data_IF_625612104600
#
_entry.id   IF_625612104600
#
_cell.length_a   1.000
_cell.length_b   1.000
_cell.length_c   1.000
_cell.angle_alpha   90.00
_cell.angle_beta   90.00
_cell.angle_gamma   90.00
#
_symmetry.space_group_name_H-M   'P 1'
#
loop_
_entity.id
_entity.type
_entity.pdbx_description
1 polymer ?
#
# COMPACT_ATOMS: atom_id res chain seq x y z
N UNK A 1 60.07 -87.76 28.38
CA UNK A 1 58.21 -88.42 28.37
C UNK A 1 57.28 -87.14 28.79
N UNK A 2 56.41 -86.78 28.38
CA UNK A 2 55.47 -86.80 27.25
C UNK A 2 54.78 -85.48 26.90
N UNK A 3 55.72 -85.17 25.84
CA UNK A 3 54.63 -84.75 24.77
C UNK A 3 52.81 -84.92 25.32
N UNK A 4 52.27 -83.75 24.51
CA UNK A 4 50.73 -83.47 24.71
C UNK A 4 49.87 -82.84 26.11
N UNK A 5 49.41 -81.92 25.50
CA UNK A 5 48.49 -80.81 26.26
C UNK A 5 49.56 -79.70 26.76
N UNK A 6 49.43 -78.12 26.05
CA UNK A 6 48.53 -77.69 25.56
C UNK A 6 49.44 -76.60 24.77
N UNK A 7 49.51 -76.37 23.51
CA UNK A 7 48.27 -75.89 22.72
C UNK A 7 47.74 -74.30 23.04
N UNK A 8 47.66 -73.85 23.92
CA UNK A 8 47.11 -72.83 24.77
C UNK A 8 47.55 -71.03 25.14
N UNK A 9 48.71 -71.12 24.84
CA UNK A 9 48.84 -70.02 26.10
C UNK A 9 50.43 -69.24 25.33
N UNK A 10 50.45 -69.08 23.95
CA UNK A 10 51.41 -67.92 22.93
C UNK A 10 50.51 -67.51 21.93
N UNK A 11 49.32 -66.92 21.99
CA UNK A 11 49.05 -65.98 21.17
C UNK A 11 49.13 -64.68 21.79
N UNK A 12 49.59 -63.75 21.25
CA UNK A 12 49.83 -62.41 21.90
C UNK A 12 48.03 -62.08 21.59
N UNK A 13 47.89 -61.15 22.38
CA UNK A 13 45.83 -60.83 22.39
C UNK A 13 45.91 -59.86 20.87
N UNK A 14 47.20 -58.99 20.24
CA UNK A 14 47.13 -58.88 18.71
C UNK A 14 46.28 -59.57 17.83
N UNK A 15 47.36 -60.91 17.89
CA UNK A 15 46.89 -61.95 17.17
C UNK A 15 45.22 -62.68 17.43
N UNK A 16 45.22 -62.93 18.41
CA UNK A 16 43.74 -63.30 18.84
C UNK A 16 42.74 -61.83 18.64
N UNK A 17 42.92 -61.04 18.62
CA UNK A 17 42.12 -59.84 17.94
C UNK A 17 41.86 -59.66 15.94
N UNK A 18 43.27 -59.91 15.96
CA UNK A 18 43.57 -59.71 13.92
C UNK A 18 42.38 -61.01 13.80
N UNK A 19 42.74 -62.46 14.56
CA UNK A 19 41.42 -63.57 13.72
C UNK A 19 40.40 -63.18 14.09
N UNK A 20 39.87 -62.53 15.07
CA UNK A 20 38.79 -61.68 15.41
C UNK A 20 37.90 -61.46 14.12
N UNK A 21 38.78 -60.00 13.65
CA UNK A 21 38.46 -59.53 12.23
C UNK A 21 38.29 -60.15 10.84
N UNK A 22 39.08 -61.09 11.27
CA UNK A 22 39.25 -62.58 9.75
C UNK A 22 38.48 -63.55 9.82
N UNK A 23 37.80 -63.57 10.70
CA UNK A 23 35.99 -64.07 10.85
C UNK A 23 35.41 -63.62 10.39
N UNK A 24 34.53 -64.01 9.59
CA UNK A 24 32.93 -63.42 9.14
C UNK A 24 31.85 -62.75 10.21
N UNK A 25 32.15 -61.41 10.60
CA UNK A 25 32.01 -61.08 11.84
C UNK A 25 30.31 -60.29 11.48
N UNK A 26 29.34 -60.91 12.48
CA UNK A 26 28.22 -59.84 11.82
C UNK A 26 27.94 -59.34 13.62
N UNK A 27 27.17 -57.92 13.38
CA UNK A 27 26.43 -57.32 14.44
C UNK A 27 24.67 -58.24 14.83
N UNK A 28 24.86 -58.03 15.95
CA UNK A 28 22.99 -58.93 16.50
C UNK A 28 22.45 -57.70 17.59
N UNK A 29 21.88 -57.10 16.76
CA UNK A 29 20.71 -56.47 17.74
C UNK A 29 19.45 -57.59 18.43
N UNK A 30 19.99 -57.02 19.77
CA UNK A 30 19.38 -58.29 20.80
C UNK A 30 18.54 -57.10 21.52
N UNK A 31 17.29 -57.71 21.81
CA UNK A 31 15.92 -56.87 22.54
C UNK A 31 14.92 -57.32 22.82
N UNK A 32 13.68 -57.19 23.11
CA UNK A 32 12.25 -57.49 23.65
C UNK A 32 11.17 -56.14 23.33
N UNK A 33 10.02 -57.00 22.59
CA UNK A 33 8.94 -56.12 23.12
C UNK A 33 8.61 -55.67 24.02
N UNK A 34 9.01 -56.06 25.42
CA UNK A 34 9.01 -55.29 26.44
C UNK A 34 10.14 -54.34 27.21
N UNK A 35 9.86 -53.09 27.35
CA UNK A 35 11.19 -52.42 27.45
C UNK A 35 11.80 -52.67 28.55
N UNK A 36 10.94 -53.45 29.68
CA UNK A 36 11.20 -54.01 31.32
C UNK A 36 11.56 -55.38 31.23
N UNK A 37 11.92 -56.19 30.96
CA UNK A 37 12.25 -57.86 30.23
C UNK A 37 13.43 -57.38 30.99
N UNK A 38 13.40 -57.83 32.46
CA UNK A 38 14.47 -58.32 33.84
C UNK A 38 14.87 -59.33 33.28
N UNK A 39 13.86 -60.36 32.92
CA UNK A 39 14.84 -61.90 32.44
C UNK A 39 16.31 -61.69 31.26
N UNK A 40 15.75 -60.86 30.37
CA UNK A 40 16.79 -60.95 29.05
C UNK A 40 17.99 -59.88 29.70
N UNK A 41 17.35 -59.15 30.17
CA UNK A 41 18.71 -57.91 31.25
C UNK A 41 19.28 -58.87 31.67
N UNK A 42 19.03 -59.10 32.41
CA UNK A 42 20.13 -59.84 33.39
C UNK A 42 21.08 -61.33 32.42
N UNK A 43 20.05 -61.95 31.80
CA UNK A 43 20.79 -63.13 30.70
C UNK A 43 22.16 -61.74 29.89
N UNK A 44 21.41 -61.17 29.67
CA UNK A 44 23.01 -60.26 28.68
C UNK A 44 23.56 -59.71 29.43
N UNK A 45 23.80 -60.26 30.81
CA UNK A 45 25.14 -59.72 31.62
C UNK A 45 25.42 -61.07 32.52
N UNK A 46 25.22 -62.06 31.81
CA UNK A 46 25.81 -63.22 31.93
C UNK A 46 27.13 -63.45 30.68
N UNK A 47 28.54 -63.78 31.84
CA UNK A 47 29.46 -63.90 30.91
C UNK A 47 29.85 -64.93 30.07
N UNK A 48 28.98 -66.12 30.45
CA UNK A 48 28.79 -67.12 29.41
C UNK A 48 27.74 -67.61 28.34
N UNK A 49 27.10 -66.35 28.43
CA UNK A 49 26.05 -66.15 27.45
C UNK A 49 26.11 -67.20 25.58
N UNK A 50 25.34 -67.70 25.53
CA UNK A 50 25.75 -68.25 24.42
C UNK A 50 25.05 -68.36 23.02
N UNK A 51 25.87 -68.38 21.69
CA UNK A 51 25.07 -67.69 20.18
C UNK A 51 24.05 -68.20 20.00
N UNK A 52 23.25 -69.25 20.50
CA UNK A 52 21.90 -69.55 20.10
C UNK A 52 20.88 -68.80 21.48
N UNK A 53 21.07 -68.41 22.53
CA UNK A 53 20.62 -67.45 23.42
C UNK A 53 20.17 -65.86 22.99
N UNK A 54 21.79 -65.64 21.78
CA UNK A 54 21.60 -63.99 22.09
C UNK A 54 20.71 -64.26 20.42
N UNK A 55 20.70 -65.48 19.32
CA UNK A 55 20.00 -65.23 18.13
C UNK A 55 18.24 -65.58 18.28
N UNK A 56 17.77 -65.74 19.53
CA UNK A 56 16.33 -66.15 20.05
C UNK A 56 15.62 -64.68 20.29
N UNK A 57 16.29 -63.83 20.79
CA UNK A 57 16.13 -62.58 21.25
C UNK A 57 16.52 -61.29 19.67
N UNK A 58 17.57 -61.81 19.05
CA UNK A 58 18.15 -61.21 17.97
C UNK A 58 16.78 -60.57 16.85
N UNK A 59 16.66 -59.67 16.75
CA UNK A 59 15.58 -58.92 15.37
C UNK A 59 16.53 -57.87 14.48
N UNK A 60 17.50 -57.90 14.43
CA UNK A 60 18.45 -57.39 13.20
C UNK A 60 19.83 -57.77 13.60
N UNK A 61 20.38 -57.86 12.32
CA UNK A 61 21.43 -58.66 12.26
C UNK A 61 22.07 -57.96 10.70
N UNK A 62 22.83 -57.56 10.90
CA UNK A 62 23.84 -56.74 10.05
C UNK A 62 25.32 -56.90 10.09
N UNK A 63 26.10 -56.54 9.13
CA UNK A 63 27.31 -56.88 8.53
C UNK A 63 28.35 -55.75 9.35
N UNK A 64 29.20 -55.49 10.05
CA UNK A 64 30.15 -54.41 10.39
C UNK A 64 30.31 -54.03 9.38
N UNK A 65 29.80 -52.14 9.48
CA UNK A 65 31.05 -51.38 8.75
C UNK A 65 32.12 -51.24 8.43
N UNK A 66 33.45 -51.15 9.26
CA UNK A 66 34.67 -51.25 9.64
C UNK A 66 34.32 -51.74 11.08
N UNK A 67 35.91 -52.32 11.79
CA UNK A 67 37.04 -52.61 12.48
C UNK A 67 38.24 -52.35 12.42
N UNK A 68 38.34 -51.55 13.36
CA UNK A 68 40.04 -50.67 13.37
C UNK A 68 40.28 -50.41 14.93
N UNK A 69 41.70 -50.41 15.12
CA UNK A 69 42.21 -50.36 16.46
C UNK A 69 42.13 -48.20 16.67
N UNK A 70 41.65 -47.94 17.65
CA UNK A 70 41.71 -46.68 18.20
C UNK A 70 43.08 -45.98 18.47
N UNK A 71 42.93 -44.95 18.38
CA UNK A 71 44.40 -44.47 18.84
C UNK A 71 44.95 -44.85 20.65
N UNK A 72 44.07 -45.28 21.20
CA UNK A 72 43.98 -45.97 22.38
C UNK A 72 44.67 -47.12 22.37
N UNK A 73 44.10 -48.00 21.07
CA UNK A 73 44.71 -49.32 21.12
C UNK A 73 43.42 -50.11 21.02
N UNK A 74 42.05 -49.68 21.55
CA UNK A 74 41.04 -50.41 21.75
C UNK A 74 40.82 -51.16 20.57
N UNK A 75 39.95 -52.36 20.36
CA UNK A 75 39.73 -52.39 19.06
C UNK A 75 38.13 -52.13 19.57
N UNK A 76 37.60 -51.29 18.15
CA UNK A 76 36.21 -50.89 17.60
C UNK A 76 35.79 -51.46 16.46
N UNK A 77 34.72 -51.44 16.96
CA UNK A 77 33.69 -51.87 15.44
C UNK A 77 32.80 -50.89 15.33
N UNK A 78 32.21 -50.39 13.88
CA UNK A 78 31.55 -49.90 13.60
C UNK A 78 30.36 -50.21 12.97
N UNK A 79 28.92 -50.37 13.50
CA UNK A 79 27.70 -50.69 13.04
C UNK A 79 26.65 -49.84 12.25
N UNK A 80 26.62 -49.73 11.26
CA UNK A 80 25.34 -48.97 10.79
C UNK A 80 23.95 -49.81 10.93
N UNK A 81 23.03 -48.69 12.04
CA UNK A 81 21.43 -49.12 12.04
C UNK A 81 20.54 -48.32 10.89
N UNK A 82 19.69 -48.98 9.88
CA UNK A 82 19.24 -48.94 8.79
C UNK A 82 18.45 -47.55 9.11
N UNK A 83 17.95 -46.82 8.60
CA UNK A 83 16.89 -45.84 8.60
C UNK A 83 15.30 -46.26 8.38
N UNK A 84 15.40 -47.44 7.42
CA UNK A 84 14.23 -48.15 7.13
C UNK A 84 13.76 -49.42 7.81
N UNK A 85 14.43 -49.68 8.64
CA UNK A 85 14.30 -50.78 9.34
C UNK A 85 13.19 -50.60 10.85
N UNK A 86 11.68 -50.55 10.63
CA UNK A 86 11.16 -50.63 11.88
C UNK A 86 11.09 -51.66 12.70
N UNK A 87 11.25 -51.62 13.62
CA UNK A 87 11.01 -52.44 14.86
C UNK A 87 10.13 -52.16 16.02
N UNK A 88 9.46 -53.42 16.60
CA UNK A 88 8.28 -53.42 18.37
C UNK A 88 9.03 -53.37 19.15
N UNK A 89 10.41 -53.99 18.54
CA UNK A 89 11.73 -54.54 20.28
C UNK A 89 12.62 -53.16 20.67
N UNK A 90 12.43 -52.68 22.08
CA UNK A 90 13.40 -52.02 22.48
C UNK A 90 14.86 -52.45 22.04
N UNK A 91 15.94 -52.21 21.54
CA UNK A 91 17.22 -52.44 21.52
C UNK A 91 17.67 -52.73 23.16
N UNK A 92 18.40 -53.86 23.83
CA UNK A 92 18.93 -53.71 24.67
C UNK A 92 20.77 -54.15 24.82
N UNK A 93 20.80 -54.68 23.67
CA UNK A 93 22.34 -54.49 23.46
C UNK A 93 22.57 -54.76 21.92
N UNK A 94 24.09 -54.84 21.73
CA UNK A 94 24.33 -55.18 20.13
C UNK A 94 25.91 -55.83 20.75
N UNK A 95 25.63 -56.94 20.28
CA UNK A 95 26.25 -58.51 19.85
C UNK A 95 27.12 -58.42 18.64
N UNK A 96 28.80 -58.56 19.01
CA UNK A 96 29.08 -58.62 18.18
C UNK A 96 29.67 -60.41 17.99
N UNK A 97 29.43 -60.93 16.51
CA UNK A 97 29.60 -62.38 16.88
C UNK A 97 30.07 -63.25 15.40
N UNK A 98 30.53 -64.49 15.41
CA UNK A 98 30.87 -65.30 14.24
C UNK A 98 29.79 -66.35 13.87
N UNK A 99 30.40 -66.93 13.11
CA UNK A 99 29.44 -68.31 12.80
C UNK A 99 29.43 -69.13 13.99
N UNK A 100 30.25 -69.03 15.02
CA UNK A 100 30.16 -70.43 16.07
C UNK A 100 30.45 -69.80 17.22
N UNK A 101 30.90 -68.76 17.21
CA UNK A 101 31.05 -67.81 18.66
C UNK A 101 30.56 -66.43 19.30
N UNK A 102 30.06 -66.08 20.34
CA UNK A 102 29.95 -64.14 20.52
C UNK A 102 31.57 -63.55 21.13
N UNK A 103 31.51 -63.14 20.52
CA UNK A 103 33.04 -62.07 20.80
C UNK A 103 32.80 -61.12 22.05
N UNK A 104 31.42 -60.29 21.89
CA UNK A 104 31.40 -59.26 22.23
C UNK A 104 29.98 -59.00 22.65
N UNK A 105 29.30 -58.43 23.69
CA UNK A 105 28.06 -58.21 24.24
C UNK A 105 28.43 -56.48 24.55
N UNK A 106 27.90 -55.64 24.04
CA UNK A 106 27.47 -54.41 24.94
C UNK A 106 26.06 -53.74 25.37
N UNK A 107 25.88 -53.75 26.07
CA UNK A 107 24.41 -53.32 26.75
C UNK A 107 24.73 -51.60 26.34
N UNK A 108 23.59 -51.31 26.03
CA UNK A 108 23.37 -50.13 25.26
C UNK A 108 22.13 -49.24 26.13
N UNK A 109 21.68 -48.27 26.60
CA UNK A 109 21.00 -47.37 27.16
C UNK A 109 19.19 -47.62 26.13
N UNK A 110 18.55 -48.65 26.28
CA UNK A 110 17.01 -49.21 26.02
C UNK A 110 16.40 -48.19 25.23
N UNK A 111 17.03 -48.65 23.92
CA UNK A 111 16.95 -47.65 22.79
C UNK A 111 15.58 -48.23 21.87
N UNK A 112 14.81 -47.10 21.41
CA UNK A 112 13.24 -47.84 20.53
C UNK A 112 13.69 -47.41 19.34
N UNK A 113 13.62 -48.52 18.53
CA UNK A 113 13.71 -48.01 16.75
C UNK A 113 12.59 -47.71 15.96
N UNK A 114 12.53 -46.63 15.60
CA UNK A 114 11.46 -45.93 15.23
C UNK A 114 12.07 -45.76 13.91
N UNK A 115 10.77 -45.81 12.93
CA UNK A 115 11.22 -45.82 11.17
C UNK A 115 11.89 -44.20 11.02
N UNK A 116 12.80 -43.80 10.39
CA UNK A 116 13.46 -42.57 10.21
C UNK A 116 14.32 -42.02 10.91
N UNK A 117 14.49 -42.92 12.12
CA UNK A 117 15.72 -42.74 12.93
C UNK A 117 16.84 -44.02 12.33
N UNK A 118 17.80 -43.92 12.25
CA UNK A 118 19.27 -44.64 11.70
C UNK A 118 20.14 -43.84 12.41
N UNK A 119 21.58 -44.23 12.73
CA UNK A 119 22.77 -44.02 13.03
C UNK A 119 23.64 -44.92 12.86
N UNK A 120 25.29 -44.56 13.35
CA UNK A 120 26.52 -45.16 13.22
C UNK A 120 26.68 -45.96 14.66
N UNK A 121 26.70 -47.23 14.72
CA UNK A 121 27.40 -47.23 16.42
C UNK A 121 28.59 -47.82 16.26
N UNK A 122 29.02 -47.11 17.74
CA UNK A 122 30.58 -47.63 17.63
C UNK A 122 30.72 -48.72 18.99
N UNK A 123 31.28 -49.45 18.61
CA UNK A 123 31.41 -50.06 19.89
C UNK A 123 33.41 -50.50 20.36
N UNK A 124 33.50 -50.28 21.51
CA UNK A 124 35.19 -50.49 21.75
C UNK A 124 34.91 -51.60 22.93
N UNK A 125 36.06 -52.57 22.63
CA UNK A 125 36.41 -53.28 23.15
C UNK A 125 38.24 -53.48 23.84
N UNK A 126 38.56 -53.93 25.13
CA UNK A 126 39.98 -54.04 25.89
C UNK A 126 40.45 -55.99 25.41
N UNK A 127 41.54 -56.12 25.39
CA UNK A 127 41.90 -57.04 25.51
C UNK A 127 41.70 -58.42 26.66
N UNK A 128 41.04 -57.50 27.90
CA UNK A 128 40.46 -58.29 29.05
C UNK A 128 39.32 -58.39 28.33
N UNK A 129 38.57 -59.46 28.16
CA UNK A 129 37.36 -59.49 27.63
C UNK A 129 35.97 -59.13 28.50
N UNK A 130 35.43 -58.06 28.55
CA UNK A 130 34.17 -58.02 29.16
C UNK A 130 33.71 -56.44 28.96
N UNK A 131 32.48 -56.21 28.52
CA UNK A 131 31.42 -55.04 28.54
C UNK A 131 32.28 -54.00 27.65
N UNK A 132 31.52 -53.79 26.04
CA UNK A 132 32.13 -52.56 25.55
C UNK A 132 30.97 -51.27 25.99
N UNK A 133 31.59 -50.31 25.55
CA UNK A 133 30.83 -48.98 25.89
C UNK A 133 30.11 -48.38 24.38
N UNK A 134 29.08 -47.83 23.88
CA UNK A 134 28.63 -47.55 22.91
C UNK A 134 28.85 -45.71 22.58
N UNK A 135 29.33 -45.32 21.54
CA UNK A 135 29.11 -44.17 22.24
C UNK A 135 28.22 -43.66 20.40
N UNK A 136 28.13 -42.00 20.86
CA UNK A 136 27.28 -41.39 19.41
C UNK A 136 28.17 -40.20 18.70
N UNK A 137 28.27 -40.04 17.80
CA UNK A 137 28.88 -38.77 17.03
C UNK A 137 28.15 -38.26 15.96
N UNK A 138 27.90 -36.83 16.53
CA UNK A 138 26.94 -36.09 15.49
C UNK A 138 27.97 -35.91 13.90
N UNK A 139 27.83 -35.82 13.21
CA UNK A 139 28.63 -35.21 11.62
C UNK A 139 28.28 -34.08 11.18
N UNK A 140 28.75 -33.24 10.51
CA UNK A 140 28.76 -32.25 10.38
C UNK A 140 28.59 -31.37 8.57
N UNK A 141 28.46 -32.79 8.27
CA UNK A 141 28.07 -32.92 6.99
C UNK A 141 26.70 -33.20 6.64
N UNK A 142 26.01 -32.47 5.60
CA UNK A 142 24.59 -32.25 4.73
C UNK A 142 24.43 -33.30 4.53
N UNK A 143 23.55 -34.29 4.47
CA UNK A 143 23.18 -35.17 3.81
C UNK A 143 22.66 -35.58 2.55
N UNK A 144 22.83 -36.58 2.10
CA UNK A 144 22.40 -36.47 0.69
C UNK A 144 20.95 -35.71 0.33
N UNK A 145 20.12 -36.38 1.15
CA UNK A 145 18.55 -36.41 1.44
C UNK A 145 18.07 -35.08 1.60
N UNK A 146 18.90 -33.74 2.14
CA UNK A 146 18.80 -32.88 2.45
C UNK A 146 19.53 -31.67 1.54
N UNK A 147 20.60 -32.13 0.81
CA UNK A 147 21.57 -31.97 -0.35
C UNK A 147 20.21 -31.61 -1.64
N UNK A 148 19.42 -32.57 -1.56
CA UNK A 148 18.75 -32.89 -3.15
C UNK A 148 17.72 -31.34 -3.42
N UNK A 149 16.59 -31.03 -2.42
CA UNK A 149 15.81 -29.71 -2.68
C UNK A 149 16.92 -28.54 -3.05
N UNK A 150 17.92 -28.90 -2.44
CA UNK A 150 19.07 -26.93 -2.94
C UNK A 150 19.32 -27.33 -4.35
N UNK A 151 19.61 -28.36 -4.79
CA UNK A 151 20.26 -28.72 -6.20
C UNK A 151 19.21 -28.74 -7.22
N UNK A 152 17.83 -29.01 -6.85
CA UNK A 152 16.43 -29.03 -7.49
C UNK A 152 17.00 -27.11 -7.78
N UNK A 153 16.40 -26.72 -6.54
CA UNK A 153 16.40 -25.15 -6.70
C UNK A 153 17.57 -24.40 -7.24
N UNK A 154 18.80 -25.01 -7.35
CA UNK A 154 19.97 -24.43 -8.31
C UNK A 154 19.81 -24.70 -10.06
N UNK A 155 19.38 -25.95 -9.95
CA UNK A 155 18.79 -25.76 -11.49
C UNK A 155 17.85 -25.22 -12.33
N UNK A 156 17.23 -24.97 -11.35
CA UNK A 156 15.79 -23.88 -11.81
C UNK A 156 15.91 -22.77 -11.55
N UNK A 157 16.80 -22.31 -10.88
CA UNK A 157 17.44 -20.42 -10.72
C UNK A 157 17.01 -19.81 -11.85
N UNK A 158 17.59 -19.95 -12.68
CA UNK A 158 17.75 -19.54 -14.11
C UNK A 158 16.17 -18.90 -14.59
N UNK A 159 15.81 -19.97 -14.30
CA UNK A 159 14.18 -19.51 -14.63
C UNK A 159 13.47 -18.59 -13.92
N UNK A 160 13.53 -19.23 -12.79
CA UNK A 160 13.20 -18.56 -11.86
C UNK A 160 13.62 -16.62 -11.76
N UNK A 161 14.62 -16.65 -12.67
CA UNK A 161 14.83 -15.32 -12.20
C UNK A 161 14.43 -14.72 -13.60
N UNK A 162 14.38 -15.16 -14.83
CA UNK A 162 14.15 -14.57 -16.03
C UNK A 162 12.40 -14.17 -15.90
N UNK A 163 11.75 -15.50 -15.19
CA UNK A 163 10.55 -14.59 -14.82
C UNK A 163 10.44 -13.71 -13.95
N UNK A 164 11.16 -13.51 -12.92
CA UNK A 164 11.48 -12.25 -11.63
C UNK A 164 11.75 -10.86 -12.78
N UNK A 165 12.26 -10.97 -13.31
CA UNK A 165 12.72 -9.59 -14.60
C UNK A 165 11.49 -9.65 -15.34
N UNK A 166 10.80 -10.20 -15.61
CA UNK A 166 9.92 -10.24 -16.73
C UNK A 166 8.60 -9.41 -15.69
N UNK A 167 8.43 -9.86 -14.72
CA UNK A 167 7.08 -9.72 -14.19
C UNK A 167 7.60 -8.26 -13.68
N UNK A 168 8.95 -8.24 -13.30
CA UNK A 168 9.27 -6.86 -12.74
C UNK A 168 9.20 -5.69 -13.69
N UNK A 169 9.65 -5.92 -14.95
CA UNK A 169 9.59 -5.19 -16.11
C UNK A 169 8.10 -4.72 -16.65
N UNK A 170 7.13 -5.73 -16.73
CA UNK A 170 5.52 -5.64 -16.27
C UNK A 170 5.29 -4.59 -15.84
N UNK A 171 5.10 -4.86 -14.42
CA UNK A 171 5.32 -4.06 -13.13
C UNK A 171 5.74 -2.45 -13.65
N UNK A 172 6.67 -2.33 -13.66
CA UNK A 172 7.19 -0.97 -13.98
C UNK A 172 6.45 -0.37 -15.11
N UNK A 173 6.17 -1.07 -16.37
CA UNK A 173 5.71 -0.80 -17.37
C UNK A 173 4.29 -0.26 -17.16
N UNK A 174 3.30 -1.14 -16.28
CA UNK A 174 2.39 -0.91 -16.12
C UNK A 174 1.80 0.91 -15.30
N UNK A 175 2.86 0.90 -14.15
CA UNK A 175 3.07 2.12 -12.96
C UNK A 175 3.23 3.48 -14.36
N UNK A 176 4.15 3.30 -15.08
CA UNK A 176 4.16 3.98 -15.91
C UNK A 176 2.92 4.58 -17.01
N UNK A 177 2.15 3.68 -17.06
CA UNK A 177 0.99 3.55 -17.86
C UNK A 177 0.56 4.65 -16.97
N UNK A 178 -0.02 3.92 -15.86
CA UNK A 178 -0.65 4.30 -14.75
C UNK A 178 -0.40 5.97 -14.61
N UNK A 179 1.33 6.22 -14.41
CA UNK A 179 1.31 7.41 -14.26
C UNK A 179 0.59 8.45 -15.23
N UNK A 180 1.35 8.04 -16.60
CA UNK A 180 0.77 8.60 -18.07
C UNK A 180 -0.31 9.22 -17.63
N UNK A 181 -1.58 8.20 -17.69
CA UNK A 181 -2.98 7.97 -17.52
C UNK A 181 -3.53 8.78 -17.01
N UNK A 182 -3.04 9.38 -15.86
CA UNK A 182 -3.05 9.89 -14.72
C UNK A 182 -2.68 11.69 -14.83
N UNK A 183 -1.63 11.51 -15.51
CA UNK A 183 -1.00 13.07 -16.21
C UNK A 183 -2.20 13.30 -17.17
N UNK A 184 -2.50 12.83 -17.91
CA UNK A 184 -3.34 13.26 -19.31
C UNK A 184 -4.56 13.48 -18.71
N UNK A 185 -5.15 12.50 -17.96
CA UNK A 185 -6.23 12.57 -17.02
C UNK A 185 -6.54 14.02 -15.94
N UNK A 186 -5.51 14.63 -15.76
CA UNK A 186 -5.63 16.14 -14.85
C UNK A 186 -5.22 16.89 -15.89
N UNK A 187 -4.58 16.95 -17.36
CA UNK A 187 -4.63 18.14 -18.11
C UNK A 187 -5.83 18.08 -18.83
N UNK A 188 -6.99 17.41 -19.33
CA UNK A 188 -8.08 16.97 -19.35
C UNK A 188 -9.12 18.19 -18.34
N UNK A 189 -8.80 17.67 -17.56
CA UNK A 189 -9.42 17.97 -16.34
C UNK A 189 -9.64 19.66 -16.44
N UNK A 190 -8.31 20.26 -16.33
CA UNK A 190 -7.74 21.51 -16.25
C UNK A 190 -8.55 22.12 -17.55
N UNK A 191 -8.29 21.21 -18.86
CA UNK A 191 -9.09 21.76 -19.72
C UNK A 191 -10.45 22.05 -19.43
N UNK A 192 -11.12 21.15 -19.17
CA UNK A 192 -12.68 21.85 -19.00
C UNK A 192 -12.92 22.47 -17.90
N UNK A 193 -12.12 22.74 -17.00
CA UNK A 193 -12.63 23.62 -15.89
C UNK A 193 -12.00 25.44 -16.34
N UNK A 194 -11.20 25.19 -17.29
CA UNK A 194 -10.90 26.61 -18.10
C UNK A 194 -12.43 26.92 -18.98
N UNK A 195 -12.61 25.92 -19.73
CA UNK A 195 -13.76 25.67 -20.42
C UNK A 195 -15.11 26.45 -19.73
N UNK A 196 -15.31 25.27 -18.69
CA UNK A 196 -16.63 25.81 -18.25
C UNK A 196 -16.40 27.85 -17.33
N UNK A 197 -15.43 27.83 -17.27
CA UNK A 197 -14.86 29.48 -16.96
C UNK A 197 -15.85 30.28 -17.56
N UNK A 198 -15.80 30.15 -19.30
CA UNK A 198 -16.00 30.95 -20.51
C UNK A 198 -17.21 31.52 -19.59
N UNK A 199 -17.56 33.04 -20.54
CA UNK A 199 -18.41 33.96 -19.81
C UNK A 199 -18.88 34.01 -18.59
N UNK A 200 -17.66 33.20 -17.80
CA UNK A 200 -18.12 34.24 -16.12
C UNK A 200 -17.51 35.62 -15.96
N UNK A 201 -18.23 36.25 -15.17
CA UNK A 201 -17.81 37.70 -14.80
C UNK A 201 -17.01 37.37 -13.63
N UNK A 202 -15.72 38.41 -13.79
CA UNK A 202 -15.17 38.83 -12.18
C UNK A 202 -14.93 39.96 -12.08
N UNK A 203 -15.07 40.40 -10.84
CA UNK A 203 -14.01 41.78 -10.25
C UNK A 203 -13.01 42.10 -9.85
N UNK A 204 -11.82 42.69 -10.30
CA UNK A 204 -10.43 43.00 -10.08
C UNK A 204 -10.06 44.32 -9.29
N UNK A 205 -9.79 44.41 -8.21
CA UNK A 205 -8.63 45.26 -7.44
C UNK A 205 -7.26 45.53 -8.04
N UNK A 206 -7.24 46.06 -9.20
CA UNK A 206 -5.89 46.16 -9.84
C UNK A 206 -6.70 46.78 -11.17
N UNK A 207 -5.39 47.84 -11.66
CA UNK A 207 -5.64 48.99 -12.35
C UNK A 207 -5.48 48.34 -14.51
N UNK A 208 -5.82 47.05 -14.35
CA UNK A 208 -5.44 46.17 -15.60
C UNK A 208 -6.11 44.72 -15.23
N UNK A 209 -6.95 44.71 -16.55
CA UNK A 209 -7.73 42.89 -16.91
C UNK A 209 -6.61 41.87 -16.65
N UNK A 210 -6.51 40.73 -16.98
CA UNK A 210 -5.62 39.61 -17.04
C UNK A 210 -5.59 39.00 -18.19
N UNK A 211 -4.75 38.57 -18.77
CA UNK A 211 -5.07 38.54 -20.30
C UNK A 211 -5.90 37.76 -21.17
N UNK A 212 -6.87 36.66 -20.53
CA UNK A 212 -7.67 35.72 -20.41
C UNK A 212 -9.10 36.15 -20.47
N UNK A 213 -9.27 37.65 -19.95
CA UNK A 213 -10.57 38.28 -19.77
C UNK A 213 -10.57 39.15 -21.07
N UNK A 214 -11.83 39.69 -20.98
CA UNK A 214 -12.56 40.99 -21.99
C UNK A 214 -13.12 41.57 -21.06
N UNK A 215 -12.29 43.31 -21.60
CA UNK A 215 -13.42 44.60 -20.58
C UNK A 215 -14.42 44.65 -21.26
N UNK A 216 -16.09 44.73 -20.03
CA UNK A 216 -17.39 44.93 -20.50
C UNK A 216 -17.27 46.08 -21.52
N UNK A 217 -18.59 45.41 -22.53
CA UNK A 217 -19.09 46.67 -23.26
C UNK A 217 -18.19 46.75 -24.36
N UNK A 218 -17.72 45.90 -24.75
CA UNK A 218 -16.80 46.01 -26.58
C UNK A 218 -17.65 44.83 -26.61
N UNK A 219 -17.67 45.35 -28.19
CA UNK A 219 -17.87 44.20 -29.70
C UNK A 219 -16.79 43.51 -29.78
N UNK A 220 -17.00 41.98 -29.85
CA UNK A 220 -15.96 41.05 -30.26
C UNK A 220 -16.33 40.09 -31.00
N UNK A 221 -15.44 39.24 -31.43
CA UNK A 221 -15.39 38.71 -33.36
C UNK A 221 -15.90 37.27 -32.34
N UNK A 222 -16.18 36.17 -33.55
CA UNK A 222 -16.77 34.83 -33.36
C UNK A 222 -15.54 33.87 -33.49
N UNK A 223 -14.41 35.05 -34.58
CA UNK A 223 -13.61 34.11 -34.64
C UNK A 223 -12.40 33.97 -34.18
N UNK A 224 -12.52 35.41 -33.26
CA UNK A 224 -11.11 35.62 -31.91
C UNK A 224 -11.70 34.91 -30.52
N UNK A 225 -12.57 34.85 -30.64
CA UNK A 225 -13.27 34.43 -29.35
C UNK A 225 -14.73 33.23 -29.08
N UNK A 226 -14.57 32.08 -29.46
CA UNK A 226 -15.70 31.35 -30.56
C UNK A 226 -15.89 30.58 -29.06
N UNK A 227 -15.61 30.20 -28.06
CA UNK A 227 -16.26 29.75 -27.71
C UNK A 227 -16.93 30.61 -26.70
N UNK A 228 -16.86 31.67 -26.16
CA UNK A 228 -17.46 32.41 -25.28
C UNK A 228 -18.42 33.20 -26.04
N UNK A 229 -18.42 33.31 -27.55
CA UNK A 229 -19.83 33.26 -28.40
C UNK A 229 -20.74 32.48 -28.54
N UNK A 230 -19.98 31.03 -28.46
CA UNK A 230 -20.91 29.82 -28.33
C UNK A 230 -22.07 29.83 -27.43
N UNK A 231 -20.96 30.08 -25.73
CA UNK A 231 -21.47 30.20 -24.23
C UNK A 231 -22.52 31.62 -24.70
N UNK A 232 -22.97 32.45 -25.27
CA UNK A 232 -23.31 34.22 -25.21
C UNK A 232 -24.55 33.47 -25.87
N UNK A 233 -24.43 32.39 -26.87
CA UNK A 233 -26.09 32.61 -28.09
C UNK A 233 -27.15 32.87 -27.52
N UNK A 234 -27.56 33.62 -27.93
CA UNK A 234 -29.26 34.21 -27.61
C UNK A 234 -29.11 34.82 -26.15
N UNK A 235 -28.44 35.20 -25.85
CA UNK A 235 -28.07 36.38 -24.72
C UNK A 235 -28.09 37.60 -25.52
N UNK A 236 -28.85 38.86 -24.42
CA UNK A 236 -28.76 40.06 -25.34
C UNK A 236 -27.34 40.86 -25.92
N UNK A 237 -26.94 40.82 -27.02
CA UNK A 237 -25.37 40.98 -27.72
C UNK A 237 -25.06 40.13 -28.84
N UNK A 238 -25.58 39.03 -28.70
CA UNK A 238 -25.59 38.20 -29.41
C UNK A 238 -26.41 37.09 -30.25
N UNK A 239 -26.90 37.37 -31.24
CA UNK A 239 -27.76 37.06 -32.12
C UNK A 239 -27.35 35.85 -33.02
N UNK A 240 -26.12 35.44 -32.67
CA UNK A 240 -25.66 34.22 -33.75
C UNK A 240 -24.75 34.80 -34.75
N UNK A 241 -24.63 36.08 -34.85
CA UNK A 241 -23.87 36.95 -36.73
C UNK A 241 -22.24 36.66 -35.85
N UNK A 242 -21.47 37.27 -36.84
CA UNK A 242 -19.93 36.95 -36.44
C UNK A 242 -19.18 38.03 -35.69
N UNK A 243 -20.21 39.25 -35.51
CA UNK A 243 -19.85 39.80 -34.29
C UNK A 243 -20.80 39.90 -33.21
N UNK A 244 -20.57 40.09 -31.86
CA UNK A 244 -21.30 39.87 -30.62
C UNK A 244 -20.63 40.84 -29.49
N UNK A 245 -21.52 41.32 -28.62
CA UNK A 245 -21.10 42.29 -27.90
C UNK A 245 -21.75 41.67 -26.20
N UNK A 246 -20.54 42.51 -25.25
CA UNK A 246 -21.05 42.05 -24.28
C UNK A 246 -21.54 43.07 -23.05
N UNK A 247 -22.28 43.03 -22.12
CA UNK A 247 -22.87 43.90 -21.79
C UNK A 247 -21.95 44.88 -21.25
N UNK A 248 -22.63 46.41 -20.57
CA UNK A 248 -21.56 47.61 -20.63
C UNK A 248 -21.30 47.32 -18.90
N UNK A 249 -20.03 48.15 -18.47
CA UNK A 249 -19.53 48.15 -16.72
C UNK A 249 -20.19 49.28 -15.88
N UNK A 250 -20.56 48.57 -14.72
CA UNK A 250 -20.89 49.95 -14.25
C UNK A 250 -22.18 49.44 -14.16
N UNK A 251 -22.81 48.66 -13.95
CA UNK A 251 -23.91 48.30 -13.50
C UNK A 251 -24.01 47.07 -12.61
N UNK A 252 -24.92 46.82 -11.70
CA UNK A 252 -25.04 45.82 -10.64
C UNK A 252 -25.93 44.76 -11.16
N UNK A 253 -25.11 43.19 -10.71
CA UNK A 253 -25.40 42.23 -11.09
C UNK A 253 -27.03 41.67 -10.27
N UNK A 254 -27.78 41.27 -11.03
CA UNK A 254 -29.20 40.79 -10.79
C UNK A 254 -29.26 39.56 -11.05
N UNK A 255 -29.93 38.70 -10.18
CA UNK A 255 -29.89 37.09 -10.61
C UNK A 255 -31.08 36.92 -11.41
N UNK A 256 -31.15 36.35 -12.61
CA UNK A 256 -32.67 35.95 -13.11
C UNK A 256 -32.32 34.42 -13.01
N UNK A 257 -33.83 33.71 -13.22
CA UNK A 257 -34.34 32.63 -13.68
C UNK A 257 -34.63 31.98 -14.88
N UNK A 258 -34.85 33.30 -15.68
CA UNK A 258 -35.15 33.55 -17.05
C UNK A 258 -34.22 33.25 -18.02
N UNK A 259 -33.84 32.73 -18.70
CA UNK A 259 -32.54 32.62 -20.03
C UNK A 259 -32.98 33.99 -20.58
N UNK A 260 -33.64 34.32 -21.00
CA UNK A 260 -34.04 35.19 -21.57
C UNK A 260 -33.63 37.39 -21.41
N UNK A 261 -34.12 37.05 -19.66
CA UNK A 261 -33.35 38.06 -19.18
C UNK A 261 -31.47 37.97 -19.04
N UNK A 262 -30.96 37.36 -19.43
CA UNK A 262 -29.16 37.01 -19.60
C UNK A 262 -28.67 37.76 -20.45
N UNK A 263 -28.18 38.89 -19.82
CA UNK A 263 -27.62 39.99 -20.96
C UNK A 263 -27.96 41.35 -20.77
N UNK A 264 -29.60 41.11 -20.26
CA UNK A 264 -30.52 42.28 -20.06
C UNK A 264 -30.15 43.49 -19.33
N UNK A 265 -30.53 44.54 -20.08
CA UNK A 265 -29.49 46.05 -19.07
C UNK A 265 -31.01 46.24 -18.27
N UNK A 266 -31.32 46.56 -16.97
CA UNK A 266 -32.62 46.85 -16.64
C UNK A 266 -32.34 48.61 -16.31
N UNK A 267 -33.40 49.68 -16.15
CA UNK A 267 -33.41 50.53 -15.65
C UNK A 267 -33.61 50.51 -14.12
N UNK A 268 -32.48 51.83 -13.97
CA UNK A 268 -32.54 52.29 -12.64
C UNK A 268 -33.99 52.54 -11.84
N UNK A 269 -34.19 52.28 -10.64
CA UNK A 269 -36.21 52.69 -10.33
C UNK A 269 -35.40 52.75 -8.66
N UNK A 270 -36.24 54.01 -7.87
CA UNK A 270 -36.81 53.71 -6.35
C UNK A 270 -38.08 53.43 -6.33
N UNK A 271 -38.87 53.38 -4.83
CA UNK A 271 -40.29 52.87 -4.62
C UNK A 271 -40.20 54.64 -4.36
N UNK A 272 -41.87 54.50 -4.62
CA UNK A 272 -41.89 55.87 -4.37
C UNK A 272 -41.91 56.56 -3.30
N UNK A 273 -41.75 57.67 -3.25
CA UNK A 273 -41.83 58.60 -2.22
C UNK A 273 -42.99 59.54 -1.75
N UNK A 274 -43.27 59.41 -0.89
CA UNK A 274 -44.75 60.13 -0.79
C UNK A 274 -44.77 61.10 0.80
N UNK A 275 -45.87 61.85 0.98
CA UNK A 275 -46.03 63.09 1.45
C UNK A 275 -47.35 63.75 1.69
N UNK A 276 -47.84 64.19 2.92
CA UNK A 276 -49.34 64.84 2.56
C UNK A 276 -48.99 66.36 2.33
N UNK A 277 -49.68 67.15 1.76
CA UNK A 277 -50.20 68.20 1.90
C UNK A 277 -51.71 68.37 2.90
N UNK A 278 -51.49 69.00 3.92
CA UNK A 278 -53.38 69.43 4.06
C UNK A 278 -53.33 70.79 4.34
N UNK A 279 -54.56 71.56 4.74
CA UNK A 279 -54.57 72.78 5.02
C UNK A 279 -55.40 73.61 3.69
N UNK A 280 -55.64 75.07 3.72
CA UNK A 280 -55.95 76.31 3.06
C UNK A 280 -55.44 76.88 2.66
N UNK A 281 -56.11 78.34 2.43
CA UNK A 281 -54.96 79.51 2.18
C UNK A 281 -54.26 80.24 2.99
N UNK A 282 -54.73 80.08 4.34
CA UNK A 282 -53.90 80.47 5.70
C UNK A 282 -53.29 79.84 6.66
N UNK A 283 -53.79 78.29 6.99
CA UNK A 283 -52.43 77.54 7.45
C UNK A 283 -52.50 76.37 6.25
N UNK A 284 -51.62 75.84 5.49
CA UNK A 284 -51.04 74.79 5.03
C UNK A 284 -50.08 74.34 5.58
N UNK A 285 -50.12 72.70 5.85
CA UNK A 285 -49.18 72.36 6.59
C UNK A 285 -48.81 70.74 5.21
N UNK A 286 -47.41 70.50 5.36
CA UNK A 286 -47.23 69.18 5.15
C UNK A 286 -46.56 68.39 5.98
N UNK A 287 -46.33 67.09 5.57
CA UNK A 287 -45.60 66.09 5.87
C UNK A 287 -44.74 65.40 5.43
N UNK A 288 -43.81 63.85 5.57
CA UNK A 288 -42.70 63.77 4.65
C UNK A 288 -41.94 64.75 3.75
N UNK A 289 -41.65 64.64 2.81
CA UNK A 289 -41.21 65.32 1.95
C UNK A 289 -41.70 66.80 1.61
N UNK A 290 -43.15 67.12 1.83
CA UNK A 290 -43.61 68.34 1.47
C UNK A 290 -43.61 69.45 2.82
N UNK A 291 -42.92 70.23 2.65
CA UNK A 291 -42.91 71.78 4.06
C UNK A 291 -43.74 73.04 3.61
N UNK A 292 -44.32 73.67 4.55
CA UNK A 292 -44.95 75.10 4.13
C UNK A 292 -43.40 76.02 4.10
N UNK A 293 -42.95 76.28 2.88
CA UNK A 293 -42.25 77.40 2.73
C UNK A 293 -42.25 78.79 3.37
N UNK A 294 -43.47 78.78 3.85
CA UNK A 294 -44.01 80.39 4.06
C UNK A 294 -44.38 81.52 3.29
N UNK A 295 -45.15 82.76 3.39
CA UNK A 295 -45.40 83.19 2.60
C UNK A 295 -45.28 83.91 1.87
N UNK A 296 -45.29 83.92 0.10
CA UNK A 296 -44.73 84.69 -1.25
C UNK A 296 -45.85 85.37 -1.73
N UNK A 297 -45.84 86.38 -1.24
CA UNK A 297 -46.83 86.98 -1.59
C UNK A 297 -46.61 88.90 -0.83
N UNK A 298 -46.62 89.78 -1.32
CA UNK A 298 -46.07 91.52 -1.24
C UNK A 298 -47.98 91.70 -0.45
N UNK A 299 -47.98 92.18 1.12
CA UNK A 299 -48.49 92.86 1.68
C UNK A 299 -48.74 94.19 0.86
N UNK A 300 -49.78 94.38 0.62
CA UNK A 300 -50.18 95.88 0.36
C UNK A 300 -50.20 96.72 1.17
N UNK A 301 -49.39 97.74 1.98
CA UNK A 301 -49.48 99.02 2.57
C UNK A 301 -50.74 99.58 2.59
N UNK A 302 -52.13 98.71 3.12
CA UNK A 302 -53.58 99.77 3.32
C UNK A 302 -54.65 99.03 2.68
N UNK A 303 -55.21 98.30 2.62
CA UNK A 303 -56.45 98.04 2.26
C UNK A 303 -57.16 96.25 2.41
N UNK A 304 -58.11 95.82 2.87
CA UNK A 304 -58.34 94.61 3.10
C UNK A 304 -58.64 93.80 1.62
N UNK A 305 -58.04 92.26 2.03
CA UNK A 305 -57.84 91.18 0.82
C UNK A 305 -57.37 91.32 0.22
N UNK A 306 -55.59 90.83 0.67
CA UNK A 306 -54.60 89.97 0.14
C UNK A 306 -54.55 88.69 0.59
N UNK A 307 -54.66 88.24 -1.08
CA UNK A 307 -54.61 87.00 -0.84
C UNK A 307 -52.99 86.19 -0.77
N UNK A 308 -53.24 85.75 0.93
CA UNK A 308 -51.62 85.10 1.25
C UNK A 308 -51.56 83.86 0.59
N UNK A 309 -50.59 84.36 -0.83
CA UNK A 309 -49.97 82.87 -1.43
C UNK A 309 -48.83 81.64 -0.49
N UNK A 310 -49.52 80.92 0.50
CA UNK A 310 -49.05 80.32 0.99
C UNK A 310 -48.03 79.23 -0.09
N UNK A 311 -47.01 79.08 -0.26
CA UNK A 311 -46.28 78.42 -0.84
C UNK A 311 -46.07 76.87 -0.13
N UNK A 312 -45.83 75.59 -1.09
CA UNK A 312 -45.22 74.77 -0.74
C UNK A 312 -43.94 74.09 -1.06
N UNK A 313 -43.27 73.81 -0.60
CA UNK A 313 -41.83 73.09 -0.82
C UNK A 313 -41.76 71.91 -0.92
N UNK A 314 -40.95 71.21 -2.00
CA UNK A 314 -41.01 70.14 -2.14
C UNK A 314 -39.68 69.48 -1.78
N UNK A 315 -39.05 68.85 -1.27
CA UNK A 315 -37.59 68.64 -0.91
C UNK A 315 -37.67 66.67 -0.31
N UNK A 316 -37.04 66.12 -1.19
CA UNK A 316 -36.91 64.65 -0.56
C UNK A 316 -36.06 64.51 0.36
N UNK A 317 -34.96 65.26 0.37
CA UNK A 317 -34.01 65.09 1.33
C UNK A 317 -34.28 65.19 2.73
N UNK A 318 -35.85 65.55 2.88
CA UNK A 318 -36.21 65.17 4.32
C UNK A 318 -36.93 64.27 4.29
N UNK A 319 -37.16 63.51 3.62
CA UNK A 319 -36.81 61.32 4.09
C UNK A 319 -35.82 61.24 3.94
N UNK A 320 -35.08 61.70 3.51
CA UNK A 320 -33.28 61.22 3.30
C UNK A 320 -32.49 61.90 3.17
N UNK A 321 -31.49 62.01 3.92
CA UNK A 321 -30.46 63.20 3.95
C UNK A 321 -29.38 62.68 2.62
N UNK A 322 -29.41 61.79 1.91
CA UNK A 322 -28.48 61.07 0.60
C UNK A 322 -29.47 61.38 -0.48
N UNK A 323 -30.97 61.97 -0.71
CA UNK A 323 -30.90 62.87 -2.09
C UNK A 323 -30.68 63.80 -2.37
N UNK A 324 -30.79 63.48 -3.28
CA UNK A 324 -29.50 64.59 -4.05
C UNK A 324 -28.40 64.76 -3.85
N UNK A 325 -27.77 63.71 -3.42
CA UNK A 325 -26.39 63.30 -3.92
C UNK A 325 -26.05 62.98 -4.93
N UNK A 326 -26.53 62.38 -6.12
CA UNK A 326 -26.13 61.96 -7.54
C UNK A 326 -27.27 62.10 -8.39
N UNK A 327 -27.17 62.50 -9.69
CA UNK A 327 -28.04 62.83 -11.06
C UNK A 327 -28.89 61.00 -11.22
N UNK A 328 -28.36 60.30 -10.29
CA UNK A 328 -29.03 58.63 -10.81
C UNK A 328 -29.04 58.13 -9.45
N UNK A 329 -29.65 57.01 -9.78
CA UNK A 329 -29.59 56.36 -8.21
C UNK A 329 -28.46 55.27 -8.11
N UNK A 330 -27.53 55.69 -6.80
CA UNK A 330 -26.12 55.10 -6.50
C UNK A 330 -26.09 54.62 -4.97
N UNK A 331 -25.59 53.49 -5.31
CA UNK A 331 -25.12 53.51 -3.80
C UNK A 331 -23.72 53.31 -3.20
N UNK A 332 -23.19 53.30 -1.61
CA UNK A 332 -22.08 53.61 -1.60
C UNK A 332 -21.15 52.58 -2.58
N UNK A 333 -19.76 52.68 -3.21
CA UNK A 333 -19.46 51.62 -3.90
C UNK A 333 -18.27 51.66 -4.04
N UNK A 334 -16.96 50.61 -4.07
CA UNK A 334 -16.03 50.55 -4.20
C UNK A 334 -15.54 50.21 -5.87
N UNK A 335 -14.88 51.17 -6.79
CA UNK A 335 -14.32 51.15 -7.88
C UNK A 335 -13.63 49.54 -8.43
N UNK A 336 -14.20 48.55 -8.90
CA UNK A 336 -13.40 47.61 -9.69
C UNK A 336 -13.08 47.49 -11.14
N UNK A 337 -11.99 46.43 -11.58
CA UNK A 337 -12.09 46.56 -13.26
C UNK A 337 -13.38 45.51 -13.11
N UNK A 338 -14.01 45.39 -14.11
CA UNK A 338 -14.99 44.04 -14.60
C UNK A 338 -14.59 43.68 -15.53
N UNK A 339 -14.22 42.44 -15.71
CA UNK A 339 -13.90 41.61 -16.88
C UNK A 339 -14.84 40.37 -17.38
N UNK A 340 -14.82 39.51 -18.43
CA UNK A 340 -15.67 38.28 -19.00
C UNK A 340 -14.35 37.57 -18.87
N UNK A 341 -14.35 36.71 -18.53
CA UNK A 341 -13.15 35.43 -18.72
C UNK A 341 -13.56 34.76 -20.21
N UNK A 342 -12.61 35.00 -21.27
CA UNK A 342 -12.72 34.65 -22.85
C UNK A 342 -11.93 33.46 -23.03
N UNK A 343 -10.86 33.08 -22.08
CA UNK A 343 -10.26 32.56 -21.99
C UNK A 343 -9.00 32.93 -22.76
N UNK A 344 -7.24 32.40 -23.24
CA UNK A 344 -6.75 32.82 -23.70
C UNK A 344 -6.95 32.56 -25.53
N UNK A 345 -6.44 33.80 -25.96
CA UNK A 345 -7.20 34.13 -27.52
C UNK A 345 -6.19 32.84 -28.63
N UNK A 346 -7.30 31.98 -28.41
CA UNK A 346 -6.69 30.93 -29.28
C UNK A 346 -5.74 31.12 -30.63
N UNK A 347 -5.64 32.22 -31.16
CA UNK A 347 -4.40 32.87 -32.12
C UNK A 347 -3.51 32.96 -31.89
N UNK A 348 -3.35 33.66 -30.39
CA UNK A 348 -1.91 33.55 -29.51
C UNK A 348 -1.08 32.14 -29.61
N UNK A 349 -2.00 31.33 -29.41
CA UNK A 349 -1.12 29.78 -29.20
C UNK A 349 -0.77 29.23 -30.61
N UNK A 350 -1.30 29.47 -31.50
CA UNK A 350 -1.30 29.17 -32.98
C UNK A 350 0.24 29.76 -33.21
N UNK A 351 0.42 31.21 -32.89
CA UNK A 351 1.89 31.76 -33.20
C UNK A 351 2.96 31.13 -32.56
N UNK A 352 2.49 30.31 -31.04
CA UNK A 352 3.94 29.83 -29.92
C UNK A 352 4.22 28.58 -30.75
N UNK A 353 3.19 27.93 -31.36
CA UNK A 353 3.21 26.33 -31.52
C UNK A 353 3.89 26.42 -33.00
N UNK A 354 4.01 27.24 -34.04
CA UNK A 354 4.92 28.10 -35.10
C UNK A 354 6.16 27.89 -35.08
N UNK A 355 6.57 28.19 -34.17
CA UNK A 355 8.16 28.57 -33.72
C UNK A 355 8.76 27.38 -33.03
N UNK A 356 8.39 26.63 -32.95
CA UNK A 356 9.08 25.30 -32.31
C UNK A 356 9.63 24.08 -33.44
#
# INVERSE_FOLDING_TARGET
>A
MQKIQSILNNLTSKEILESIREQNTQALFVGSKNPNDEVLENSLCDPNITLEELKTNAFITTDIRRAYFDEEGCLSFEVNLDYEISSENTIYALAIVSDKSVFLVANTPKIKKMQGIGGSFIIKTSIEGMQGEMIFKSDDYISSAEFEPFRVFVSDFKGLLEEFEYQARLKMLLLDLENYLDTEIAKEKQKLEKINKIGRKDYFYRNSLPSDYVGMGIRLKRDEYPLLWYHTLGCMGNDGGAEFSIPPSGKYSKGASQGALIGEIGKSGLPNITGNLRGGCDNLSGDGVFKNSGRTGWSWSGGHGGNDNNAVDFDASRSSPIYGRSEDVQVDRVHYLEGIYAGQNPLCDFLIKGIK
#
